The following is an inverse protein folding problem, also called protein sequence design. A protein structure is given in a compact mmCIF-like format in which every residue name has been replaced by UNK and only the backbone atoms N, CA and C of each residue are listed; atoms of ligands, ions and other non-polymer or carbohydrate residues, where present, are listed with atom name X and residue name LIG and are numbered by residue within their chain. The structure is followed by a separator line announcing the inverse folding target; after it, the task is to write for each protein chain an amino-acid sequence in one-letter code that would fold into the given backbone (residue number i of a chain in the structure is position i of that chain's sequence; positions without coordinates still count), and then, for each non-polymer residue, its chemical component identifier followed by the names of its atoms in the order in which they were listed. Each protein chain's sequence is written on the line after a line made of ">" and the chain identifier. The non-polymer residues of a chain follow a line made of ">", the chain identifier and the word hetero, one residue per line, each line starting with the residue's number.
data_IF_299999355040
#
_entry.id   IF_299999355040
#
_cell.length_a   1.000
_cell.length_b   1.000
_cell.length_c   1.000
_cell.angle_alpha   90.00
_cell.angle_beta   90.00
_cell.angle_gamma   90.00
#
_symmetry.space_group_name_H-M   'P 1'
#
loop_
_entity.id
_entity.type
_entity.pdbx_description
1 polymer ?
#
# COMPACT_ATOMS: atom_id res chain seq x y z
N UNK A 1 -13.81 9.56 -22.26
CA UNK A 1 -12.48 9.55 -22.54
C UNK A 1 -12.26 8.83 -20.93
N UNK A 2 -10.81 8.16 -21.38
CA UNK A 2 -9.95 7.93 -20.46
C UNK A 2 -9.62 9.01 -19.43
N UNK A 3 -9.36 8.97 -17.97
CA UNK A 3 -8.89 9.72 -17.07
C UNK A 3 -7.38 10.07 -17.76
N UNK A 4 -6.94 11.27 -17.62
CA UNK A 4 -5.42 11.49 -18.07
C UNK A 4 -4.79 11.72 -16.73
N UNK A 5 -3.81 11.14 -16.12
CA UNK A 5 -2.87 11.04 -14.82
C UNK A 5 -1.53 11.13 -14.87
N UNK A 6 -0.91 12.90 -14.41
CA UNK A 6 0.03 12.80 -14.34
C UNK A 6 0.69 12.28 -12.91
N UNK A 7 1.83 11.91 -12.60
CA UNK A 7 2.27 11.33 -11.85
C UNK A 7 4.17 12.58 -12.41
N UNK A 8 4.48 13.19 -11.44
CA UNK A 8 5.38 14.62 -11.52
C UNK A 8 6.53 14.18 -10.43
N UNK A 9 7.59 13.56 -11.26
CA UNK A 9 9.15 12.76 -10.01
C UNK A 9 9.17 11.82 -10.34
N UNK A 10 10.44 11.42 -10.84
CA UNK A 10 10.57 9.74 -11.07
C UNK A 10 11.63 9.08 -10.13
N UNK A 11 11.46 9.81 -8.86
CA UNK A 11 11.97 9.01 -8.04
C UNK A 11 11.43 7.95 -7.37
N UNK A 12 11.85 6.95 -5.90
CA UNK A 12 11.20 6.00 -6.40
C UNK A 12 9.66 5.81 -5.91
N UNK A 13 9.34 6.95 -4.62
CA UNK A 13 7.93 7.16 -4.84
C UNK A 13 6.99 7.50 -6.35
N UNK A 14 7.51 8.26 -6.92
CA UNK A 14 6.57 8.54 -8.05
C UNK A 14 6.78 7.63 -8.90
N UNK A 15 7.87 6.64 -9.67
CA UNK A 15 7.26 5.57 -10.10
C UNK A 15 6.89 4.36 -9.63
N UNK A 16 6.77 4.42 -7.76
CA UNK A 16 5.85 3.70 -7.40
C UNK A 16 4.56 4.14 -7.34
N UNK A 17 4.05 5.13 -7.56
CA UNK A 17 2.71 6.21 -7.74
C UNK A 17 2.30 5.50 -8.73
N UNK A 18 2.97 5.56 -10.01
CA UNK A 18 2.47 5.29 -11.08
C UNK A 18 2.51 4.31 -11.53
N UNK A 19 3.02 3.06 -11.31
CA UNK A 19 3.04 1.84 -11.40
C UNK A 19 1.38 0.98 -10.42
N UNK A 20 1.30 1.68 -9.50
CA UNK A 20 0.21 1.47 -8.64
C UNK A 20 -1.01 2.01 -8.91
N UNK A 21 -0.96 2.70 -10.24
CA UNK A 21 -2.42 3.98 -10.83
C UNK A 21 -2.10 2.98 -11.86
N UNK A 22 -1.47 2.57 -12.46
CA UNK A 22 -1.68 1.47 -13.98
C UNK A 22 -2.45 0.37 -13.39
N UNK A 23 -2.17 -0.54 -11.91
CA UNK A 23 -2.91 -1.15 -11.58
C UNK A 23 -4.59 -1.20 -11.02
N UNK A 24 -4.05 -0.24 -10.06
CA UNK A 24 -5.77 0.33 -9.77
C UNK A 24 -7.10 1.21 -11.04
N UNK A 25 -5.71 1.58 -11.71
CA UNK A 25 -7.25 2.41 -12.39
C UNK A 25 -6.85 2.08 -13.67
N UNK A 26 -7.08 0.74 -14.55
CA UNK A 26 -6.55 0.39 -16.01
C UNK A 26 -6.87 0.90 -17.00
N UNK A 27 -7.76 2.25 -17.21
CA UNK A 27 -8.63 2.41 -18.25
C UNK A 27 -7.93 4.12 -18.53
N UNK A 28 -7.23 4.38 -17.24
CA UNK A 28 -6.24 5.81 -17.25
C UNK A 28 -4.63 5.92 -17.92
N UNK A 29 -4.47 7.08 -18.96
CA UNK A 29 -3.59 7.32 -19.45
C UNK A 29 -2.32 8.13 -18.55
N UNK A 30 -1.59 7.26 -18.04
CA UNK A 30 -0.83 7.50 -17.02
C UNK A 30 0.52 8.21 -17.70
N UNK A 31 1.28 9.30 -17.47
CA UNK A 31 2.14 9.80 -18.12
C UNK A 31 3.32 10.18 -16.56
N UNK A 32 4.38 9.65 -16.57
CA UNK A 32 5.43 10.39 -15.59
C UNK A 32 6.19 11.40 -16.32
N UNK A 33 6.41 12.57 -15.51
CA UNK A 33 7.00 13.68 -15.90
C UNK A 33 8.52 13.98 -14.94
N UNK A 34 9.70 13.73 -15.35
CA UNK A 34 10.81 14.12 -14.41
C UNK A 34 11.82 15.41 -15.34
N UNK A 35 12.53 15.83 -14.77
CA UNK A 35 13.51 16.59 -15.15
C UNK A 35 14.97 15.55 -15.17
N UNK A 36 14.76 14.71 -13.91
CA UNK A 36 15.86 13.43 -13.50
C UNK A 36 15.08 12.52 -13.48
N UNK A 37 15.41 11.23 -13.87
CA UNK A 37 15.55 9.66 -13.60
C UNK A 37 16.53 9.17 -13.35
N UNK A 38 16.47 7.55 -12.53
CA UNK A 38 17.68 6.91 -12.52
C UNK A 38 18.65 6.98 -13.47
N UNK A 39 20.19 7.22 -13.05
CA UNK A 39 20.80 7.12 -11.70
C UNK A 39 20.61 8.60 -10.97
N UNK A 40 20.26 9.77 -11.53
CA UNK A 40 20.16 10.91 -11.48
C UNK A 40 19.02 11.41 -10.15
N UNK A 41 18.92 10.73 -9.38
CA UNK A 41 17.84 10.86 -8.24
C UNK A 41 18.33 10.76 -7.20
N UNK A 42 17.57 11.15 -5.72
CA UNK A 42 17.87 11.12 -4.67
C UNK A 42 17.87 9.64 -4.55
N UNK A 43 17.08 8.99 -5.00
CA UNK A 43 16.80 7.50 -4.48
C UNK A 43 18.07 6.79 -4.70
N UNK A 44 18.83 6.88 -5.89
CA UNK A 44 19.85 6.29 -6.04
C UNK A 44 21.57 6.43 -5.58
N UNK A 45 21.74 7.01 -4.64
CA UNK A 45 22.33 7.09 -3.16
C UNK A 45 21.94 6.53 -2.32
N UNK A 46 20.64 6.03 -2.18
CA UNK A 46 19.87 5.28 -1.12
C UNK A 46 21.13 4.45 -0.31
N UNK A 47 20.98 3.64 1.09
CA UNK A 47 21.55 2.96 1.63
C UNK A 47 20.30 1.78 1.05
N UNK A 48 18.86 1.97 1.31
CA UNK A 48 18.07 1.22 0.66
C UNK A 48 17.54 -0.01 1.67
N UNK A 49 17.77 0.37 3.02
CA UNK A 49 17.46 -0.57 4.28
C UNK A 49 16.35 -0.45 4.57
N UNK A 50 15.26 -0.97 4.67
CA UNK A 50 13.76 -0.70 5.11
C UNK A 50 14.18 -0.76 6.73
N UNK A 51 14.37 1.09 7.21
CA UNK A 51 14.15 0.87 8.47
C UNK A 51 13.63 1.93 8.49
N UNK A 52 12.66 2.62 9.36
CA UNK A 52 11.89 3.54 9.33
C UNK A 52 12.49 5.22 10.61
N UNK A 53 13.08 5.91 9.94
CA UNK A 53 14.44 6.65 10.23
C UNK A 53 13.60 8.12 9.91
N UNK A 54 14.16 8.84 10.81
CA UNK A 54 13.55 10.05 10.16
C UNK A 54 12.19 10.70 9.94
N UNK A 55 11.15 10.05 10.25
CA UNK A 55 9.71 9.96 10.13
C UNK A 55 9.37 11.38 10.58
N UNK A 56 8.48 12.30 9.92
CA UNK A 56 7.86 13.92 10.50
C UNK A 56 7.10 13.00 12.13
N UNK A 57 7.17 14.29 12.81
CA UNK A 57 7.21 13.55 14.34
C UNK A 57 5.65 13.88 14.82
N UNK A 58 4.96 14.36 13.41
CA UNK A 58 3.51 15.24 14.08
C UNK A 58 2.77 13.80 13.53
N UNK A 59 2.99 13.14 12.56
CA UNK A 59 2.35 12.01 12.17
C UNK A 59 2.77 10.57 11.98
N UNK A 60 3.60 10.34 13.53
CA UNK A 60 4.68 9.32 13.16
C UNK A 60 4.06 8.08 12.80
N UNK A 61 2.59 7.93 13.52
CA UNK A 61 1.41 6.74 13.29
C UNK A 61 1.10 5.95 11.73
N UNK A 62 0.68 7.14 11.24
CA UNK A 62 0.52 7.49 9.94
C UNK A 62 1.43 6.95 9.07
N UNK A 63 2.63 7.84 8.92
CA UNK A 63 4.10 7.24 8.33
C UNK A 63 4.81 5.74 8.37
N UNK A 64 4.51 5.59 9.72
CA UNK A 64 4.56 3.90 10.03
C UNK A 64 4.08 3.28 9.34
N UNK A 65 2.47 3.30 9.27
CA UNK A 65 1.56 2.66 8.71
C UNK A 65 1.78 1.84 7.25
N UNK A 66 2.39 3.24 6.28
CA UNK A 66 3.13 3.61 4.97
C UNK A 66 4.02 2.54 5.09
N UNK A 67 5.59 3.02 5.96
CA UNK A 67 6.52 1.72 5.78
C UNK A 67 6.23 0.13 6.11
N UNK A 68 4.99 0.05 7.00
CA UNK A 68 5.10 -1.30 7.32
C UNK A 68 4.74 -1.89 6.24
N UNK A 69 3.10 -1.18 5.23
CA UNK A 69 3.14 -1.82 4.50
C UNK A 69 4.14 -1.80 3.20
N UNK A 70 5.25 -1.18 3.42
CA UNK A 70 6.03 -1.45 2.07
C UNK A 70 6.85 -2.47 2.52
N UNK A 71 6.97 -2.40 4.07
CA UNK A 71 8.24 -4.11 4.35
C UNK A 71 7.19 -5.11 3.74
N UNK A 72 6.19 -5.28 3.74
CA UNK A 72 5.38 -6.29 3.52
C UNK A 72 5.78 -6.85 2.09
N UNK A 73 5.68 -5.53 1.44
CA UNK A 73 5.52 -5.78 -0.22
C UNK A 73 7.05 -6.15 -1.02
N UNK A 74 8.35 -5.25 0.20
CA UNK A 74 8.98 -5.70 -0.68
C UNK A 74 9.74 -7.29 0.30
N UNK A 75 9.21 -7.86 1.86
CA UNK A 75 9.38 -9.00 1.89
C UNK A 75 8.74 -10.47 1.08
N UNK A 76 8.07 -10.05 0.06
CA UNK A 76 7.11 -10.78 -0.79
C UNK A 76 8.03 -11.01 -2.10
N UNK A 77 8.76 -9.53 -2.29
CA UNK A 77 10.00 -9.63 -3.21
C UNK A 77 11.04 -10.18 -3.17
N UNK A 78 11.17 -10.44 -1.51
CA UNK A 78 12.26 -10.86 -1.41
C UNK A 78 12.36 -12.28 -1.66
N UNK A 79 11.49 -12.42 -0.75
CA UNK A 79 10.69 -13.83 -0.96
C UNK A 79 10.60 -15.11 -2.62
N UNK A 80 10.89 -13.87 -3.61
CA UNK A 80 10.03 -14.19 -5.07
C UNK A 80 11.24 -14.60 -5.61
N UNK A 81 11.27 -15.57 -6.72
CA UNK A 81 12.04 -16.07 -7.87
C UNK A 81 12.88 -14.94 -8.95
N UNK A 82 12.43 -13.47 -8.68
CA UNK A 82 12.79 -12.50 -9.22
C UNK A 82 13.58 -12.24 -8.49
N UNK A 83 13.98 -11.78 -7.09
CA UNK A 83 14.38 -11.12 -5.85
C UNK A 83 15.75 -10.82 -6.14
N UNK A 84 16.77 -11.53 -6.93
CA UNK A 84 18.18 -11.33 -7.11
C UNK A 84 18.25 -10.70 -8.45
N UNK A 85 17.10 -10.74 -9.22
CA UNK A 85 17.48 -9.95 -10.55
C UNK A 85 16.98 -8.15 -9.96
N UNK A 86 15.93 -8.01 -9.35
CA UNK A 86 15.25 -6.62 -8.91
C UNK A 86 16.35 -6.14 -7.62
N UNK A 87 17.65 -7.19 -6.97
CA UNK A 87 18.18 -6.75 -5.54
C UNK A 87 17.51 -6.41 -4.82
N UNK A 88 16.72 -7.34 -4.52
CA UNK A 88 15.90 -7.28 -3.11
C UNK A 88 15.89 -8.27 -2.25
N UNK A 89 16.36 -8.06 -1.15
CA UNK A 89 17.17 -9.63 0.06
C UNK A 89 16.83 -9.22 1.52
N UNK A 90 16.13 -10.50 2.02
CA UNK A 90 16.35 -10.32 3.28
C UNK A 90 17.41 -9.94 4.22
N UNK A 91 17.85 -9.04 5.19
CA UNK A 91 18.84 -8.92 5.39
C UNK A 91 19.07 -8.79 6.83
N UNK A 92 19.57 -9.27 8.06
CA UNK A 92 19.91 -8.98 9.12
C UNK A 92 20.89 -8.21 9.84
N UNK A 93 20.55 -7.72 11.14
CA UNK A 93 21.50 -6.85 11.64
C UNK A 93 21.57 -6.57 12.78
N UNK A 94 21.98 -5.77 13.36
CA UNK A 94 22.32 -5.13 14.47
C UNK A 94 22.00 -3.52 14.96
N UNK A 95 21.42 -3.40 15.98
CA UNK A 95 21.03 -1.88 16.39
C UNK A 95 22.57 -1.80 17.74
N UNK A 96 23.30 -1.40 17.58
CA UNK A 96 24.20 -1.01 18.93
C UNK A 96 24.31 0.17 19.86
N UNK A 97 24.31 0.46 21.03
CA UNK A 97 23.77 1.86 21.61
C UNK A 97 25.00 1.97 22.88
N UNK A 98 25.48 3.42 23.01
CA UNK A 98 26.14 3.24 24.33
C UNK A 98 25.20 3.69 24.91
N UNK A 99 24.75 3.24 25.68
CA UNK A 99 23.31 3.39 27.28
C UNK A 99 22.53 2.50 26.86
N UNK A 100 21.24 2.32 26.86
CA UNK A 100 20.34 1.25 27.24
C UNK A 100 18.85 2.64 26.33
N UNK A 101 18.63 2.05 25.37
CA UNK A 101 17.42 2.71 24.53
C UNK A 101 15.87 2.67 25.36
N UNK A 102 15.38 4.21 25.65
CA UNK A 102 14.62 4.28 26.46
C UNK A 102 13.42 3.91 26.09
N UNK A 103 12.91 3.39 24.89
CA UNK A 103 11.86 2.94 24.44
C UNK A 103 11.76 1.98 23.28
N UNK A 104 11.67 1.16 23.08
CA UNK A 104 11.44 -0.43 21.99
C UNK A 104 10.20 0.46 20.84
N UNK A 105 10.87 0.89 19.94
CA UNK A 105 10.50 1.58 18.82
C UNK A 105 9.14 0.78 18.11
N UNK A 106 8.16 1.39 17.85
CA UNK A 106 6.62 0.83 17.46
C UNK A 106 7.08 -0.07 15.98
N UNK A 107 7.84 0.60 15.14
CA UNK A 107 7.80 -0.65 13.98
C UNK A 107 8.79 -1.58 14.39
N UNK A 108 9.38 -2.06 15.19
CA UNK A 108 9.76 -3.45 15.84
C UNK A 108 8.84 -4.78 15.62
N UNK A 109 7.75 -4.41 16.03
CA UNK A 109 6.88 -5.53 15.93
C UNK A 109 6.49 -5.66 14.80
N UNK A 110 7.11 -5.40 13.66
CA UNK A 110 6.91 -6.09 11.86
C UNK A 110 8.03 -6.29 11.53
N UNK A 111 9.14 -6.59 12.17
CA UNK A 111 10.72 -7.27 11.49
C UNK A 111 10.37 -8.32 11.83
N UNK A 112 11.44 -9.30 11.59
CA UNK A 112 11.74 -10.90 11.95
C UNK A 112 12.28 -10.94 12.89
N UNK A 113 12.26 -11.37 14.12
CA UNK A 113 13.61 -12.20 14.93
C UNK A 113 13.85 -10.97 15.50
N UNK A 114 12.99 -9.51 16.43
CA UNK A 114 13.37 -8.63 16.92
C UNK A 114 13.67 -9.29 18.41
N UNK A 115 14.46 -8.82 19.21
CA UNK A 115 15.33 -9.55 20.19
C UNK A 115 16.50 -8.50 20.66
N UNK A 116 17.30 -8.56 21.95
CA UNK A 116 17.86 -7.84 22.63
C UNK A 116 19.44 -8.98 22.55
N UNK A 117 20.53 -8.76 22.46
CA UNK A 117 21.34 -9.94 22.32
C UNK A 117 21.99 -10.34 23.91
N UNK A 118 22.46 -11.39 24.29
CA UNK A 118 22.45 -12.06 25.19
C UNK A 118 24.17 -11.41 25.18
N UNK A 119 24.56 -11.33 26.71
CA UNK A 119 25.45 -10.99 27.60
C UNK A 119 26.81 -11.89 26.57
N UNK A 120 26.75 -12.84 26.19
CA UNK A 120 27.63 -13.69 25.49
C UNK A 120 28.04 -12.96 24.18
N UNK A 121 27.05 -12.70 23.18
CA UNK A 121 27.00 -11.90 21.90
C UNK A 121 27.48 -10.65 21.88
N UNK A 122 27.07 -10.18 23.23
CA UNK A 122 27.82 -8.57 23.35
C UNK A 122 29.38 -8.63 23.28
N UNK A 123 29.55 -9.45 24.07
CA UNK A 123 31.52 -10.04 23.63
C UNK A 123 31.78 -9.55 22.49
N UNK A 124 31.15 -9.81 21.60
CA UNK A 124 31.28 -9.20 20.40
C UNK A 124 31.40 -7.74 19.55
N UNK A 125 31.03 -6.61 20.41
CA UNK A 125 31.00 -5.69 20.41
C UNK A 125 31.45 -4.38 21.61
N UNK A 126 32.50 -4.72 22.16
CA UNK A 126 33.29 -3.79 23.12
C UNK A 126 32.92 -2.76 23.59
N UNK A 127 32.54 -1.67 22.15
CA UNK A 127 32.07 -0.53 22.23
C UNK A 127 30.54 -0.46 22.52
N UNK A 128 29.71 -1.09 22.61
CA UNK A 128 28.36 -1.22 22.83
C UNK A 128 27.96 -1.30 24.64
N UNK A 129 27.24 -1.01 25.07
CA UNK A 129 26.38 -1.20 26.46
C UNK A 129 25.41 -2.34 26.21
N UNK A 130 24.98 -1.64 24.60
CA UNK A 130 23.29 -2.55 24.59
C UNK A 130 22.86 -2.66 23.03
N UNK A 131 22.54 -3.96 23.13
CA UNK A 131 22.05 -4.31 21.29
C UNK A 131 20.90 -5.04 21.07
N UNK A 132 20.33 -4.64 20.12
CA UNK A 132 19.10 -5.49 19.05
C UNK A 132 19.56 -6.07 18.12
N UNK A 133 19.09 -7.03 17.61
CA UNK A 133 19.19 -7.98 16.35
C UNK A 133 17.41 -7.79 15.79
N UNK A 134 17.72 -8.08 14.85
CA UNK A 134 16.50 -8.31 13.65
C UNK A 134 16.98 -8.83 12.26
N UNK A 135 15.78 -9.22 11.53
CA UNK A 135 16.18 -8.99 10.32
C UNK A 135 15.02 -8.40 9.33
N UNK A 136 15.27 -7.61 8.34
CA UNK A 136 14.81 -6.52 7.82
C UNK A 136 14.70 -6.99 6.34
N UNK A 137 14.69 -5.97 5.46
CA UNK A 137 15.07 -6.53 3.84
C UNK A 137 15.66 -4.95 3.25
N UNK A 138 16.49 -5.42 2.80
CA UNK A 138 17.35 -4.31 1.68
C UNK A 138 16.48 -4.44 0.03
N UNK A 139 16.65 -2.89 0.01
CA UNK A 139 16.93 -3.21 -1.93
C UNK A 139 17.95 -2.13 -2.39
N UNK A 140 18.53 -2.82 -3.25
CA UNK A 140 19.38 -1.75 -4.25
C UNK A 140 18.26 -0.81 -4.90
N UNK A 141 18.30 0.46 -4.68
CA UNK A 141 17.24 1.46 -4.71
C UNK A 141 17.34 1.65 -6.44
N UNK A 142 18.24 1.78 -7.37
CA UNK A 142 18.52 2.47 -8.78
C UNK A 142 17.91 1.05 -9.17
N UNK A 143 18.47 -0.06 -8.95
CA UNK A 143 17.62 -1.31 -9.44
C UNK A 143 16.27 -1.73 -9.51
N UNK A 144 15.79 -1.29 -8.34
CA UNK A 144 14.48 -1.22 -8.31
C UNK A 144 13.63 -0.45 -9.06
N UNK A 145 14.42 0.83 -8.79
CA UNK A 145 13.55 1.86 -9.70
C UNK A 145 13.55 1.80 -11.05
N UNK A 146 14.86 1.15 -11.79
CA UNK A 146 15.02 0.80 -13.14
C UNK A 146 13.65 -0.46 -13.27
N UNK A 147 13.46 -1.34 -12.19
CA UNK A 147 12.26 -2.57 -12.26
C UNK A 147 11.03 -2.01 -12.57
N UNK A 148 11.15 -0.52 -11.88
CA UNK A 148 9.48 -0.29 -11.77
C UNK A 148 8.90 0.69 -12.99
N UNK A 149 10.09 1.41 -13.74
CA UNK A 149 10.66 1.84 -14.91
C UNK A 149 9.67 1.20 -15.73
N UNK A 150 10.87 -0.35 -15.74
CA UNK A 150 10.63 -0.89 -16.97
C UNK A 150 8.95 -2.28 -17.13
N UNK A 151 8.28 -1.96 -15.64
CA UNK A 151 7.06 -2.12 -15.79
C UNK A 151 5.71 -1.27 -16.18
N UNK A 152 6.61 0.30 -15.58
CA UNK A 152 5.86 1.09 -16.27
C UNK A 152 5.48 1.24 -17.82
N UNK A 153 6.75 1.43 -18.21
CA UNK A 153 6.83 0.89 -19.91
C UNK A 153 5.85 -0.35 -20.00
N UNK A 154 5.67 -1.59 -19.62
CA UNK A 154 5.26 -2.19 -20.64
C UNK A 154 3.73 -2.46 -20.20
N UNK A 155 3.17 -1.53 -19.54
CA UNK A 155 1.92 -1.11 -19.31
C UNK A 155 1.06 0.27 -19.86
N UNK A 156 2.14 0.84 -20.93
CA UNK A 156 1.42 1.74 -21.42
C UNK A 156 1.68 2.85 -20.89
N UNK A 157 2.71 3.38 -20.15
CA UNK A 157 2.95 4.28 -19.12
C UNK A 157 4.19 5.12 -20.10
N UNK A 158 3.53 6.47 -20.37
CA UNK A 158 4.33 7.56 -21.26
C UNK A 158 5.47 7.71 -19.89
N UNK A 159 6.93 8.18 -20.43
CA UNK A 159 7.59 8.46 -19.83
C UNK A 159 8.25 10.16 -20.34
N UNK A 160 7.76 11.09 -19.54
CA UNK A 160 8.34 12.59 -20.09
C UNK A 160 9.54 13.46 -19.80
N UNK A 161 10.69 13.74 -19.63
CA UNK A 161 11.77 14.41 -19.32
C UNK A 161 11.91 15.73 -19.90
N UNK A 162 11.48 16.45 -19.25
CA UNK A 162 11.67 17.53 -18.96
C UNK A 162 11.03 18.42 -17.04
N UNK A 163 11.91 19.11 -17.37
CA UNK A 163 11.39 20.42 -15.99
C UNK A 163 10.45 20.84 -16.40
N UNK A 164 9.88 21.16 -14.93
CA UNK A 164 8.51 21.76 -14.52
C UNK A 164 8.94 22.79 -14.39
N UNK A 165 8.47 24.04 -14.04
CA UNK A 165 8.86 25.49 -13.29
C UNK A 165 7.33 26.04 -12.64
N UNK A 166 6.52 25.72 -13.20
CA UNK A 166 5.51 25.82 -12.63
C UNK A 166 3.62 24.87 -12.87
N UNK A 167 3.25 24.69 -11.92
CA UNK A 167 2.32 24.20 -12.23
C UNK A 167 1.10 23.60 -13.16
N UNK A 168 1.21 25.23 -13.36
CA UNK A 168 0.40 25.92 -14.56
C UNK A 168 0.68 25.05 -16.08
N UNK A 169 1.88 24.17 -15.85
CA UNK A 169 2.43 23.95 -17.62
C UNK A 169 1.64 22.57 -17.13
N UNK A 170 1.33 21.77 -16.03
CA UNK A 170 0.84 20.41 -16.17
C UNK A 170 -0.38 20.10 -15.89
N UNK A 171 -0.94 21.78 -15.62
CA UNK A 171 -2.92 21.82 -14.82
C UNK A 171 -3.57 21.75 -16.15
N UNK A 172 -3.02 21.57 -17.44
CA UNK A 172 -4.42 21.44 -18.94
C UNK A 172 -3.69 19.84 -19.40
N UNK A 173 -2.80 19.81 -19.10
CA UNK A 173 -2.18 18.24 -20.07
C UNK A 173 -3.25 16.79 -19.04
N UNK A 174 -2.98 17.04 -17.81
CA UNK A 174 -3.87 15.96 -16.98
C UNK A 174 -5.51 16.42 -15.92
N UNK A 175 -6.02 15.32 -15.76
CA UNK A 175 -7.51 15.82 -15.17
C UNK A 175 -6.93 15.73 -13.41
N UNK A 176 -6.38 14.87 -13.37
CA UNK A 176 -5.91 14.29 -11.91
C UNK A 176 -4.07 14.75 -12.23
N UNK A 177 -3.50 14.99 -11.30
CA UNK A 177 -2.03 15.24 -10.79
C UNK A 177 -1.49 14.64 -9.69
N UNK A 178 -0.17 13.76 -9.65
CA UNK A 178 0.00 13.04 -8.13
C UNK A 178 1.49 13.86 -8.37
N UNK A 179 1.69 14.54 -7.56
CA UNK A 179 2.88 15.36 -6.58
C UNK A 179 3.94 14.30 -6.19
N UNK A 180 4.78 14.01 -6.58
CA UNK A 180 6.04 13.55 -6.02
C UNK A 180 7.28 14.06 -6.43
N UNK A 181 7.12 15.45 -6.28
CA UNK A 181 8.44 16.40 -6.76
C UNK A 181 9.20 16.75 -5.67
N UNK A 182 9.12 15.67 -4.03
CA UNK A 182 9.94 15.72 -3.00
C UNK A 182 10.61 17.31 -2.37
N UNK A 183 11.59 17.79 -2.93
CA UNK A 183 12.45 19.21 -2.07
C UNK A 183 11.31 19.88 -3.31
N UNK A 184 11.26 19.81 -4.52
CA UNK A 184 10.76 20.48 -5.63
C UNK A 184 9.05 21.19 -5.18
N UNK A 185 8.63 20.39 -4.14
CA UNK A 185 7.26 21.33 -3.90
C UNK A 185 7.53 22.08 -2.50
N UNK A 186 8.91 22.80 -2.32
CA UNK A 186 8.72 24.11 -1.92
C UNK A 186 8.48 24.87 -2.90
N UNK A 187 8.89 24.89 -4.58
CA UNK A 187 9.16 26.07 -5.39
C UNK A 187 7.61 25.37 -6.25
N UNK A 188 7.39 24.61 -5.99
CA UNK A 188 5.92 23.95 -7.34
C UNK A 188 4.70 24.64 -6.35
N UNK A 189 4.88 24.58 -5.40
CA UNK A 189 3.41 24.80 -4.46
C UNK A 189 3.09 25.22 -3.06
N UNK A 190 4.65 25.93 -2.99
CA UNK A 190 5.22 26.68 -1.73
C UNK A 190 5.18 26.48 -0.34
N UNK A 191 5.25 24.94 -0.13
CA UNK A 191 5.19 24.03 0.89
C UNK A 191 6.10 24.61 1.10
N UNK A 192 6.37 25.32 2.50
CA UNK A 192 7.60 26.08 3.37
C UNK A 192 7.88 25.20 4.28
N UNK A 193 7.67 24.22 4.23
CA UNK A 193 7.74 23.09 5.70
C UNK A 193 8.74 21.90 5.09
N UNK A 194 8.93 22.04 4.04
CA UNK A 194 9.84 21.00 3.11
C UNK A 194 11.31 21.85 3.40
N UNK A 195 12.43 20.62 3.77
CA UNK A 195 13.90 21.01 4.12
C UNK A 195 14.73 19.98 3.22
N UNK A 196 15.91 20.65 2.86
CA UNK A 196 16.76 19.60 2.44
C UNK A 196 17.17 18.73 3.94
N UNK A 197 17.49 17.50 4.65
CA UNK A 197 18.68 16.93 5.40
C UNK A 197 19.38 16.44 4.34
N UNK A 198 21.13 16.90 4.31
CA UNK A 198 21.94 16.25 3.15
C UNK A 198 22.29 15.12 4.58
N UNK A 199 22.63 14.08 3.48
CA UNK A 199 23.27 12.88 3.44
C UNK A 199 24.55 12.39 2.80
N UNK A 200 25.58 12.19 3.56
CA UNK A 200 27.04 11.98 2.65
C UNK A 200 26.64 10.36 3.01
N UNK A 201 27.74 9.32 2.28
CA UNK A 201 27.46 8.10 2.28
C UNK A 201 29.09 7.62 1.38
N UNK A 202 29.56 6.83 1.72
CA UNK A 202 30.78 5.84 1.38
C UNK A 202 30.11 4.28 0.80
N UNK A 203 30.54 3.87 -0.67
CA UNK A 203 30.27 2.55 -1.20
C UNK A 203 31.39 1.77 -1.53
N UNK A 204 30.83 0.90 -0.91
CA UNK A 204 32.86 0.44 -1.04
C UNK A 204 32.23 -0.87 -1.29
N UNK A 205 33.57 -1.87 -1.70
CA UNK A 205 33.36 -3.15 -2.17
C UNK A 205 34.28 -3.85 -0.99
N UNK A 206 32.96 -4.59 0.21
CA UNK A 206 33.39 -5.05 1.52
C UNK A 206 32.63 -6.69 1.59
N UNK A 207 32.95 -8.04 0.74
CA UNK A 207 31.64 -8.61 0.37
C UNK A 207 32.04 -9.59 1.95
N UNK A 208 32.80 -9.40 2.34
CA UNK A 208 32.88 -10.13 3.78
C UNK A 208 31.94 -9.65 5.10
N UNK A 209 31.15 -8.15 4.72
CA UNK A 209 30.19 -7.47 5.58
C UNK A 209 28.60 -8.28 5.06
N UNK A 210 27.97 -9.05 5.98
CA UNK A 210 26.95 -9.71 5.86
C UNK A 210 25.35 -8.96 6.34
N UNK A 211 25.96 -8.25 7.90
CA UNK A 211 24.99 -8.21 8.42
C UNK A 211 25.04 -6.42 8.08
N UNK A 212 23.50 -6.03 8.51
CA UNK A 212 23.62 -4.38 8.59
C UNK A 212 23.80 -4.37 10.21
N UNK A 213 24.86 -2.70 10.39
CA UNK A 213 25.03 -2.51 11.85
C UNK A 213 24.66 -1.26 12.05
N UNK A 214 24.26 -0.58 12.93
CA UNK A 214 23.83 1.12 13.12
C UNK A 214 24.72 1.12 14.73
N UNK A 215 25.78 2.02 15.22
CA UNK A 215 26.11 2.67 16.01
C UNK A 215 25.70 3.70 16.69
N UNK A 216 25.16 3.78 17.50
CA UNK A 216 24.28 4.81 18.03
C UNK A 216 24.88 5.01 19.23
N UNK A 217 25.78 6.50 18.91
CA UNK A 217 26.72 7.32 20.40
C UNK A 217 25.78 8.03 20.83
N UNK A 218 26.21 8.47 21.85
CA UNK A 218 25.23 9.55 22.69
C UNK A 218 25.42 10.64 21.86
N UNK A 219 25.23 11.77 21.80
CA UNK A 219 25.20 12.66 21.37
C UNK A 219 26.21 13.15 20.24
N UNK A 220 26.03 12.20 19.04
CA UNK A 220 26.71 11.90 18.04
C UNK A 220 25.91 11.77 17.18
N UNK A 221 26.30 11.62 15.16
CA UNK A 221 25.84 11.12 14.38
C UNK A 221 25.66 9.73 14.49
N UNK A 222 24.88 8.82 14.12
CA UNK A 222 25.13 7.35 14.03
C UNK A 222 25.85 6.77 12.55
N UNK A 223 26.72 6.14 13.15
CA UNK A 223 27.60 5.22 12.36
C UNK A 223 26.71 4.14 11.85
N UNK A 224 26.86 3.56 10.60
CA UNK A 224 26.22 2.50 10.04
C UNK A 224 26.73 1.85 9.15
N UNK A 225 26.36 0.28 8.53
CA UNK A 225 27.13 -0.42 7.60
C UNK A 225 25.71 -0.98 7.11
N UNK A 226 25.77 -1.05 5.76
CA UNK A 226 23.99 -1.69 5.09
C UNK A 226 24.50 -2.43 3.85
N UNK A 227 25.12 -3.92 3.95
CA UNK A 227 25.19 -4.74 2.83
C UNK A 227 24.43 -4.36 1.96
N UNK A 228 24.88 -3.75 0.35
CA UNK A 228 23.64 -4.53 -0.60
C UNK A 228 24.44 -5.63 -1.61
N UNK A 229 23.37 -5.73 -2.63
CA UNK A 229 23.89 -7.01 -3.35
C UNK A 229 25.46 -6.91 -3.71
N UNK A 230 25.75 -5.71 -4.35
CA UNK A 230 27.05 -5.59 -4.94
C UNK A 230 27.98 -4.83 -4.08
N UNK A 231 27.60 -3.97 -3.19
CA UNK A 231 28.33 -2.67 -2.29
C UNK A 231 28.03 -2.40 -1.02
N UNK A 232 28.47 -2.44 -0.06
CA UNK A 232 28.32 -1.86 1.07
C UNK A 232 28.21 -0.62 1.21
N UNK A 233 27.06 0.09 1.81
CA UNK A 233 26.99 1.02 1.75
C UNK A 233 27.72 1.38 3.43
N UNK A 234 28.02 2.34 3.66
CA UNK A 234 29.08 2.92 4.90
C UNK A 234 28.69 4.50 4.99
N UNK A 235 28.13 4.58 6.18
CA UNK A 235 27.37 6.24 6.43
C UNK A 235 27.48 6.20 7.71
N UNK A 236 26.72 7.84 8.50
CA UNK A 236 26.51 8.77 7.37
C UNK A 236 26.58 10.39 7.82
N UNK A 237 25.87 11.03 7.62
CA UNK A 237 25.54 12.28 7.84
C UNK A 237 23.80 12.55 8.04
N UNK A 238 23.83 13.79 8.51
CA UNK A 238 22.16 13.91 8.14
C UNK A 238 22.80 15.81 9.02
N UNK A 239 22.87 16.87 7.95
CA UNK A 239 22.75 17.81 7.64
C UNK A 239 21.70 18.68 7.67
N UNK A 240 20.87 19.02 8.65
CA UNK A 240 19.45 20.07 7.79
C UNK A 240 20.01 21.39 7.16
N UNK A 241 19.35 21.51 6.39
CA UNK A 241 19.13 22.51 5.38
C UNK A 241 20.27 23.12 4.82
N UNK A 242 21.44 21.94 4.30
CA UNK A 242 22.36 22.13 3.68
C UNK A 242 22.23 21.61 2.27
N UNK A 243 22.22 22.41 1.18
CA UNK A 243 21.89 22.27 -0.34
C UNK A 243 22.91 21.69 -1.19
N UNK A 244 23.61 21.27 -0.25
CA UNK A 244 25.31 20.79 -0.78
C UNK A 244 24.91 19.47 -1.36
N UNK A 245 24.94 19.13 -2.97
CA UNK A 245 25.06 17.76 -3.56
C UNK A 245 26.18 16.90 -3.76
N UNK A 246 27.40 18.13 -3.92
CA UNK A 246 28.81 17.43 -3.91
C UNK A 246 28.86 16.62 -2.28
N UNK A 247 29.81 15.17 -2.14
CA UNK A 247 30.40 15.05 -1.19
C UNK A 247 31.86 15.80 -0.66
N UNK A 248 31.51 16.20 0.44
CA UNK A 248 32.55 16.76 1.19
C UNK A 248 33.92 15.81 2.15
N UNK A 249 35.24 16.18 1.76
CA UNK A 249 36.23 15.53 2.14
C UNK A 249 36.38 15.03 3.73
N UNK A 250 36.06 16.12 4.06
CA UNK A 250 35.83 15.79 5.69
C UNK A 250 34.94 15.11 6.37
N UNK A 251 33.28 15.43 5.98
CA UNK A 251 32.52 14.36 5.74
C UNK A 251 32.93 12.91 5.72
N UNK A 252 33.56 12.42 4.69
CA UNK A 252 33.73 11.51 3.85
C UNK A 252 35.26 10.88 4.86
N UNK A 253 36.26 11.96 5.36
CA UNK A 253 36.88 11.39 6.41
C UNK A 253 36.43 10.89 7.99
N UNK A 254 35.35 11.69 8.27
CA UNK A 254 34.76 11.46 9.63
C UNK A 254 33.86 10.08 9.51
N UNK A 255 33.12 9.92 8.56
CA UNK A 255 32.61 8.54 8.11
C UNK A 255 33.70 7.51 8.33
N UNK A 256 34.60 7.92 7.42
CA UNK A 256 35.35 6.62 7.55
C UNK A 256 35.89 6.30 8.75
N UNK A 257 36.55 7.25 9.48
CA UNK A 257 37.10 7.20 11.27
C UNK A 257 36.33 6.58 12.01
N UNK A 258 35.08 6.88 12.03
CA UNK A 258 33.77 6.76 12.87
C UNK A 258 33.47 4.72 12.17
N UNK A 259 33.60 4.68 11.19
CA UNK A 259 33.44 3.13 10.12
C UNK A 259 34.83 2.11 11.17
N UNK A 260 35.43 2.97 10.86
CA UNK A 260 36.65 1.88 11.52
C UNK A 260 36.98 1.60 12.91
N UNK A 261 36.39 2.31 13.80
CA UNK A 261 36.15 2.34 14.97
C UNK A 261 35.00 1.58 15.63
N UNK A 262 34.19 1.23 15.03
CA UNK A 262 32.99 0.41 14.70
C UNK A 262 33.07 -1.18 14.51
N UNK A 263 33.84 -1.06 13.31
CA UNK A 263 33.65 -2.55 11.94
C UNK A 263 35.11 -2.83 11.26
N UNK A 264 36.46 -1.99 12.41
CA UNK A 264 37.64 -2.79 12.05
C UNK A 264 38.25 -3.36 10.69
N UNK A 265 37.45 -4.59 10.26
CA UNK A 265 37.24 -5.31 9.32
C UNK A 265 37.25 -4.34 8.04
N UNK A 266 36.47 -2.81 7.75
CA UNK A 266 36.28 -2.50 6.79
C UNK A 266 37.66 -1.28 6.18
N UNK A 267 39.03 -2.03 7.06
CA UNK A 267 40.55 -1.56 6.83
C UNK A 267 40.86 -2.49 5.20
N UNK A 268 39.93 -3.24 4.85
CA UNK A 268 40.16 -4.47 3.64
C UNK A 268 39.56 -3.65 2.50
N UNK A 269 38.34 -2.78 3.10
CA UNK A 269 37.11 -2.42 1.90
C UNK A 269 38.10 -1.47 0.96
N UNK A 270 37.50 -1.52 -0.27
CA UNK A 270 38.04 -0.44 -1.34
C UNK A 270 36.77 0.31 -1.80
N UNK A 271 37.25 1.64 -1.27
CA UNK A 271 36.13 2.37 -1.86
C UNK A 271 35.72 2.34 -3.44
N UNK A 272 34.17 2.84 -3.73
CA UNK A 272 33.55 2.71 -5.21
C UNK A 272 33.25 3.94 -5.32
N UNK A 273 32.22 4.60 -4.59
CA UNK A 273 31.95 5.93 -4.63
C UNK A 273 31.71 6.49 -3.13
N UNK A 274 32.09 7.97 -3.33
CA UNK A 274 31.30 8.84 -2.46
C UNK A 274 30.10 9.63 -2.91
N UNK A 275 29.20 9.70 -2.11
CA UNK A 275 27.76 10.12 -2.41
C UNK A 275 27.26 11.25 -1.26
N UNK A 276 26.78 12.33 -1.87
CA UNK A 276 26.53 13.31 -0.83
C UNK A 276 24.78 13.33 -2.08
N UNK A 277 23.51 13.36 -1.21
CA UNK A 277 22.36 13.55 -1.39
C UNK A 277 21.12 14.70 -0.56
N UNK A 278 20.18 14.45 -1.21
CA UNK A 278 19.46 15.55 -0.33
C UNK A 278 17.97 14.67 0.30
N UNK A 279 17.83 14.49 1.54
CA UNK A 279 16.52 13.94 2.21
C UNK A 279 15.71 15.05 1.83
N UNK A 280 14.29 14.78 1.39
CA UNK A 280 12.87 15.61 1.17
C UNK A 280 12.85 15.61 3.00
N UNK A 281 12.63 16.32 3.73
CA UNK A 281 12.50 16.58 5.27
C UNK A 281 11.14 17.00 5.22
N UNK A 282 10.39 16.99 5.95
CA UNK A 282 8.82 17.43 6.07
C UNK A 282 8.82 17.12 8.10
N UNK A 283 8.23 18.00 8.64
CA UNK A 283 7.37 17.92 9.82
C UNK A 283 6.56 16.57 10.27
N UNK A 284 5.61 16.99 8.88
CA UNK A 284 4.81 15.46 8.45
C UNK A 284 4.82 14.71 6.89
N UNK A 285 4.43 13.38 6.73
CA UNK A 285 4.05 13.54 5.92
C UNK A 285 3.14 13.81 4.64
N UNK A 286 2.95 14.51 3.87
CA UNK A 286 2.15 15.05 2.78
C UNK A 286 1.80 13.83 2.28
N UNK A 287 0.56 13.50 2.17
CA UNK A 287 -0.08 12.10 1.68
C UNK A 287 -0.98 12.71 1.37
N UNK A 288 -1.96 13.63 1.02
CA UNK A 288 -3.22 14.36 0.73
C UNK A 288 -4.09 14.64 -0.73
N UNK A 289 -5.02 14.61 -0.84
CA UNK A 289 -6.01 15.06 -1.84
C UNK A 289 -6.14 16.62 -1.62
N UNK A 290 -5.63 17.68 -2.87
CA UNK A 290 -6.01 18.76 -2.94
C UNK A 290 -6.57 19.39 -4.17
N UNK A 291 -7.32 20.40 -3.98
CA UNK A 291 -7.58 20.60 -5.39
C UNK A 291 -7.08 22.51 -5.53
N UNK A 292 -6.68 22.61 -6.69
CA UNK A 292 -5.47 23.49 -6.84
C UNK A 292 -6.37 24.01 -8.10
N UNK A 293 -6.47 25.68 -7.52
CA UNK A 293 -6.99 26.31 -9.06
C UNK A 293 -5.60 26.94 -10.22
N UNK A 294 -5.75 26.30 -11.76
CA UNK A 294 -4.57 26.42 -12.39
C UNK A 294 -5.34 27.17 -13.82
N UNK A 295 -5.10 28.22 -14.43
CA UNK A 295 -5.54 28.78 -15.54
C UNK A 295 -7.40 28.97 -15.06
N UNK A 296 -7.59 29.48 -14.18
CA UNK A 296 -9.03 29.28 -13.33
C UNK A 296 -9.88 27.87 -13.50
N UNK A 297 -8.75 26.83 -13.92
CA UNK A 297 -9.73 25.19 -13.69
C UNK A 297 -9.22 24.67 -12.68
N UNK A 298 -10.39 23.93 -11.80
CA UNK A 298 -9.80 23.18 -10.67
C UNK A 298 -9.40 21.97 -10.77
N UNK A 299 -7.95 21.45 -10.91
CA UNK A 299 -6.69 20.77 -11.27
C UNK A 299 -7.29 19.54 -9.46
N UNK A 300 -7.56 18.50 -9.36
CA UNK A 300 -6.86 17.52 -8.46
C UNK A 300 -6.10 16.87 -8.79
N UNK A 301 -5.02 17.09 -7.60
CA UNK A 301 -3.58 17.16 -6.98
C UNK A 301 -3.86 15.98 -5.80
N UNK A 302 -3.15 15.12 -6.30
CA UNK A 302 -2.65 14.19 -4.94
C UNK A 302 -1.01 14.28 -4.71
N UNK A 303 -0.88 14.98 -3.08
CA UNK A 303 0.44 15.30 -2.93
C UNK A 303 0.93 13.61 -2.09
N UNK A 304 1.93 13.45 -2.50
CA UNK A 304 2.92 12.37 -2.20
C UNK A 304 4.34 12.45 -2.18
N UNK A 305 4.98 13.03 -0.85
CA UNK A 305 6.64 14.05 -0.69
C UNK A 305 7.03 14.51 0.80
N UNK A 306 7.61 14.70 1.55
CA UNK A 306 7.84 14.87 2.93
C UNK A 306 8.17 13.60 3.45
N UNK A 307 9.04 12.43 2.60
CA UNK A 307 9.77 11.70 3.12
C UNK A 307 11.02 11.31 4.09
N UNK A 308 11.43 12.71 4.54
CA UNK A 308 12.73 12.09 5.04
C UNK A 308 13.80 11.70 4.92
N UNK A 309 13.96 10.46 5.68
CA UNK A 309 14.92 9.60 5.62
C UNK A 309 14.48 8.42 5.23
N UNK A 310 13.31 8.07 5.06
CA UNK A 310 12.22 7.25 4.90
C UNK A 310 11.46 6.98 3.67
N UNK A 311 12.03 7.62 2.76
CA UNK A 311 11.47 7.22 0.94
C UNK A 311 11.68 5.69 0.59
N UNK A 312 12.89 5.31 1.14
CA UNK A 312 12.89 3.95 0.72
C UNK A 312 11.69 2.93 1.61
N UNK A 313 11.76 3.41 2.44
CA UNK A 313 11.43 2.78 3.73
C UNK A 313 9.87 2.44 3.35
N UNK A 314 9.50 3.67 3.18
CA UNK A 314 7.78 4.15 3.26
C UNK A 314 7.12 4.75 1.44
N UNK A 315 8.17 3.53 0.46
CA UNK A 315 7.93 3.86 -1.00
C UNK A 315 6.30 3.22 -1.21
N UNK A 316 5.93 2.01 -0.57
CA UNK A 316 5.26 0.73 -1.10
C UNK A 316 3.79 1.17 -0.80
N UNK A 317 2.90 1.76 -0.17
CA UNK A 317 1.50 1.75 0.85
C UNK A 317 0.32 3.03 -0.10
N UNK A 318 1.70 3.93 -0.47
CA UNK A 318 0.28 5.34 -0.96
C UNK A 318 -0.82 4.89 -1.58
N UNK A 319 -0.95 3.61 -2.48
CA UNK A 319 -1.90 3.84 -3.48
C UNK A 319 -2.14 2.11 -3.73
N UNK A 320 -1.66 1.00 -2.72
CA UNK A 320 -2.15 -0.65 -2.91
C UNK A 320 -3.65 -0.68 -2.17
N UNK A 321 -3.99 0.02 -1.40
CA UNK A 321 -5.45 0.12 -1.09
C UNK A 321 -6.21 1.31 -1.82
N UNK A 322 -6.85 0.61 -3.15
CA UNK A 322 -7.71 1.40 -3.54
C UNK A 322 -8.29 3.14 -3.54
N UNK A 323 -7.73 3.91 -3.72
CA UNK A 323 -7.79 4.88 -3.62
C UNK A 323 -8.88 5.35 -3.62
N UNK A 324 -9.73 6.07 -2.65
CA UNK A 324 -11.45 5.98 -2.38
C UNK A 324 -12.01 6.94 -3.50
N UNK A 325 -10.86 7.93 -4.09
CA UNK A 325 -10.82 8.37 -5.56
C UNK A 325 -11.05 7.43 -6.64
N UNK A 326 -10.64 6.29 -6.61
CA UNK A 326 -10.00 5.40 -7.61
C UNK A 326 -12.09 4.88 -7.49
N UNK A 327 -12.40 4.77 -6.83
CA UNK A 327 -13.84 4.32 -6.83
C UNK A 327 -14.98 5.39 -7.39
N UNK A 328 -14.65 7.08 -6.59
CA UNK A 328 -15.28 8.09 -6.78
C UNK A 328 -14.99 8.09 -8.51
N UNK A 329 -14.40 7.94 -9.14
CA UNK A 329 -13.92 8.00 -10.36
C UNK A 329 -14.75 7.20 -11.96
N UNK A 330 -15.42 6.08 -10.97
CA UNK A 330 -16.46 5.08 -11.51
C UNK A 330 -17.76 5.80 -11.33
N UNK A 331 -17.91 6.30 -10.23
CA UNK A 331 -19.09 7.28 -9.97
C UNK A 331 -19.50 8.21 -10.54
N UNK A 332 -18.39 9.04 -11.43
CA UNK A 332 -18.77 10.49 -11.76
C UNK A 332 -19.49 10.36 -13.07
N UNK A 333 -20.07 9.30 -13.43
CA UNK A 333 -21.11 8.98 -14.38
C UNK A 333 -22.35 8.41 -14.15
N UNK A 334 -22.63 8.47 -12.97
CA UNK A 334 -23.76 7.51 -12.09
C UNK A 334 -25.37 8.62 -11.94
N UNK A 335 -25.93 9.33 -12.98
CA UNK A 335 -27.17 9.79 -12.45
C UNK A 335 -28.07 9.08 -11.24
N UNK A 336 -28.62 9.85 -10.50
CA UNK A 336 -29.46 9.74 -9.49
C UNK A 336 -29.96 8.38 -9.04
N UNK A 337 -29.23 7.22 -8.23
CA UNK A 337 -30.47 6.56 -7.35
C UNK A 337 -29.81 6.35 -5.86
N UNK A 338 -30.45 6.62 -5.07
CA UNK A 338 -30.64 5.48 -3.79
C UNK A 338 -30.24 4.28 -3.18
N UNK A 339 -28.79 4.36 -2.96
CA UNK A 339 -28.48 2.76 -2.21
C UNK A 339 -27.96 3.69 -0.34
N UNK A 340 -28.77 2.66 0.62
CA UNK A 340 -28.49 2.82 1.67
C UNK A 340 -28.27 1.86 2.40
N UNK A 341 -27.15 1.31 3.10
CA UNK A 341 -26.42 -0.16 3.39
C UNK A 341 -25.91 0.66 4.94
N UNK A 342 -27.04 -0.55 5.78
CA UNK A 342 -26.61 0.03 7.77
C UNK A 342 -26.21 -1.00 8.00
N UNK A 343 -24.96 -1.04 8.94
CA UNK A 343 -24.48 -1.84 9.37
C UNK A 343 -24.22 -1.69 11.11
N UNK A 344 -24.67 -2.98 11.79
CA UNK A 344 -24.78 -2.84 13.34
C UNK A 344 -23.68 -4.20 13.58
N UNK A 345 -22.59 -3.60 13.79
CA UNK A 345 -21.48 -4.20 14.52
C UNK A 345 -20.44 -4.97 13.83
N UNK A 346 -19.17 -4.80 13.31
CA UNK A 346 -18.23 -5.45 12.35
C UNK A 346 -19.21 -6.79 11.21
N UNK A 347 -19.96 -5.83 10.07
CA UNK A 347 -19.46 -6.67 8.75
C UNK A 347 -19.34 -5.95 7.66
N UNK A 348 -19.09 -6.30 6.79
CA UNK A 348 -18.68 -6.40 5.19
C UNK A 348 -19.96 -6.38 4.02
N UNK A 349 -20.40 -5.23 3.63
CA UNK A 349 -21.27 -4.82 2.59
C UNK A 349 -21.69 -4.45 1.54
N UNK A 350 -21.35 -4.72 0.37
CA UNK A 350 -20.30 -4.00 -0.87
C UNK A 350 -22.21 -3.81 -1.57
N UNK A 351 -23.02 -2.90 -1.93
CA UNK A 351 -24.16 -2.81 -2.58
C UNK A 351 -23.76 -2.36 -3.62
N UNK A 352 -24.60 -2.88 -5.02
CA UNK A 352 -24.38 -1.81 -6.51
C UNK A 352 -25.85 -1.93 -7.20
N UNK A 353 -26.27 -0.40 -7.42
CA UNK A 353 -27.43 -0.65 -7.63
C UNK A 353 -26.82 0.65 -9.14
N UNK A 354 -27.96 0.17 -10.52
CA UNK A 354 -28.25 0.51 -11.50
C UNK A 354 -29.33 0.85 -11.96
N UNK A 355 -29.75 2.01 -12.02
CA UNK A 355 -31.15 3.23 -13.12
C UNK A 355 -32.23 2.87 -12.16
N UNK A 356 -32.83 3.53 -10.76
CA UNK A 356 -34.27 3.57 -10.29
C UNK A 356 -34.39 2.30 -9.39
N UNK A 357 -33.04 1.16 -9.22
CA UNK A 357 -33.31 0.32 -8.08
C UNK A 357 -33.14 0.75 -6.90
N UNK A 358 -34.24 0.04 -5.59
CA UNK A 358 -33.88 0.40 -4.20
C UNK A 358 -32.96 -1.04 -3.54
N UNK A 359 -31.88 -0.99 -3.11
CA UNK A 359 -31.32 -1.80 -2.07
C UNK A 359 -31.31 -1.82 -0.72
N UNK A 360 -31.53 -2.10 0.04
CA UNK A 360 -31.49 -1.94 1.48
C UNK A 360 -30.78 -3.73 2.21
N UNK A 361 -29.52 -3.55 2.84
CA UNK A 361 -29.80 -4.25 3.42
C UNK A 361 -29.01 -4.08 5.12
N UNK A 362 -29.22 -4.76 5.71
CA UNK A 362 -29.22 -5.34 7.21
C UNK A 362 -28.00 -6.47 8.10
N UNK A 363 -27.24 -6.18 8.45
CA UNK A 363 -26.22 -7.22 9.16
C UNK A 363 -25.88 -6.96 10.02
N UNK A 364 -25.90 -8.17 10.88
CA UNK A 364 -25.38 -8.59 12.13
C UNK A 364 -24.67 -9.35 12.52
N UNK A 365 -23.21 -8.82 12.91
CA UNK A 365 -22.05 -9.44 13.49
C UNK A 365 -21.76 -10.49 12.29
N UNK A 366 -20.31 -10.68 12.17
CA UNK A 366 -19.93 -11.03 10.90
C UNK A 366 -20.38 -11.99 9.73
N UNK A 367 -21.47 -11.28 9.22
CA UNK A 367 -22.20 -11.39 8.16
C UNK A 367 -21.34 -10.64 6.63
N UNK A 368 -21.85 -11.34 5.28
CA UNK A 368 -21.15 -11.07 4.29
C UNK A 368 -22.77 -11.07 3.58
N UNK A 369 -22.87 -9.46 2.89
CA UNK A 369 -23.80 -9.45 1.79
C UNK A 369 -23.48 -8.83 0.76
N UNK A 370 -23.79 -9.17 -0.63
CA UNK A 370 -23.55 -8.83 -2.20
C UNK A 370 -24.51 -8.34 -2.39
N UNK A 371 -25.04 -7.23 -2.76
CA UNK A 371 -26.15 -7.12 -3.79
C UNK A 371 -26.03 -6.62 -5.16
N UNK A 372 -26.36 -6.90 -6.17
CA UNK A 372 -26.19 -6.53 -7.87
C UNK A 372 -27.55 -6.53 -7.83
N UNK A 373 -28.01 -5.26 -8.45
CA UNK A 373 -29.66 -4.93 -9.10
C UNK A 373 -29.03 -3.65 -10.27
N UNK A 374 -29.86 -4.15 -11.22
CA UNK A 374 -29.95 -3.44 -12.42
C UNK A 374 -31.49 -3.50 -12.72
N UNK A 375 -31.92 -1.63 -13.38
CA UNK A 375 -33.20 -1.76 -13.60
C UNK A 375 -34.52 -2.11 -12.51
N UNK A 376 -34.80 -0.97 -11.95
CA UNK A 376 -36.07 -1.13 -11.36
C UNK A 376 -36.35 -2.09 -10.23
N UNK A 377 -35.30 -2.98 -9.95
CA UNK A 377 -34.99 -4.08 -8.59
C UNK A 377 -35.27 -3.46 -7.40
N UNK A 378 -35.59 -4.02 -6.26
CA UNK A 378 -35.96 -3.80 -4.71
C UNK A 378 -35.10 -5.32 -4.74
N UNK A 379 -33.72 -5.05 -3.75
CA UNK A 379 -33.44 -6.39 -2.88
C UNK A 379 -33.54 -5.31 -1.19
N UNK A 380 -34.12 -6.58 -0.67
CA UNK A 380 -33.95 -6.30 0.95
C UNK A 380 -33.52 -7.54 1.86
N UNK A 381 -32.57 -7.30 2.12
CA UNK A 381 -31.55 -8.06 2.63
C UNK A 381 -31.24 -8.23 4.43
N UNK A 382 -32.15 -9.24 5.36
CA UNK A 382 -31.50 -9.04 6.30
C UNK A 382 -30.84 -10.58 7.04
N UNK A 383 -29.75 -10.37 7.32
CA UNK A 383 -28.75 -11.12 7.69
C UNK A 383 -27.86 -11.31 9.15
N UNK A 384 -28.02 -12.39 10.24
CA UNK A 384 -27.88 -12.22 11.57
C UNK A 384 -27.02 -13.40 11.53
N UNK A 385 -25.76 -13.12 12.21
CA UNK A 385 -24.52 -13.95 12.83
C UNK A 385 -24.00 -14.78 11.70
N UNK A 386 -22.43 -14.52 11.01
CA UNK A 386 -22.34 -15.18 10.33
C UNK A 386 -22.34 -16.40 9.12
N UNK A 387 -23.32 -15.13 8.76
CA UNK A 387 -24.58 -15.66 7.13
C UNK A 387 -23.63 -14.93 5.85
N UNK A 388 -23.97 -15.54 4.53
CA UNK A 388 -23.43 -14.97 3.28
C UNK A 388 -24.58 -15.00 2.58
N UNK A 389 -24.83 -13.64 1.77
CA UNK A 389 -25.74 -13.70 0.74
C UNK A 389 -25.73 -12.74 -0.29
N UNK A 390 -25.80 -13.98 -1.30
CA UNK A 390 -25.38 -13.15 -2.58
C UNK A 390 -26.65 -12.93 -3.68
N UNK A 391 -27.08 -11.56 -3.68
CA UNK A 391 -28.26 -11.09 -4.82
C UNK A 391 -27.77 -11.02 -5.92
N UNK A 392 -28.31 -10.98 -7.20
CA UNK A 392 -28.17 -10.21 -8.33
C UNK A 392 -29.60 -10.67 -9.14
N UNK A 393 -30.13 -9.57 -9.12
CA UNK A 393 -31.53 -8.78 -9.58
C UNK A 393 -31.38 -8.29 -10.93
N UNK A 394 -31.74 -8.76 -12.18
CA UNK A 394 -31.93 -7.80 -13.12
C UNK A 394 -33.28 -7.92 -14.00
N UNK A 395 -33.61 -6.56 -13.93
CA UNK A 395 -34.82 -5.57 -14.56
C UNK A 395 -35.88 -6.00 -13.78
N UNK A 396 -36.73 -5.08 -13.13
CA UNK A 396 -38.04 -5.27 -12.55
C UNK A 396 -38.00 -6.53 -11.52
N UNK A 397 -37.20 -6.76 -10.64
CA UNK A 397 -36.83 -7.75 -9.30
C UNK A 397 -37.37 -7.78 -8.65
N UNK A 398 -37.95 -8.53 -7.06
CA UNK A 398 -38.30 -7.88 -6.00
C UNK A 398 -37.44 -8.99 -5.16
N UNK A 399 -36.56 -9.05 -4.22
CA UNK A 399 -35.81 -9.98 -3.89
C UNK A 399 -36.12 -9.35 -1.91
N UNK A 400 -36.77 -10.93 -1.08
CA UNK A 400 -36.46 -10.53 0.20
C UNK A 400 -35.48 -11.61 0.61
N UNK A 401 -34.39 -11.55 1.01
CA UNK A 401 -33.52 -12.78 1.62
C UNK A 401 -33.36 -12.36 3.14
N UNK A 402 -33.63 -13.48 3.35
CA UNK A 402 -33.52 -13.57 5.41
C UNK A 402 -32.91 -15.04 5.59
N UNK A 403 -31.27 -14.86 6.29
CA UNK A 403 -30.49 -15.99 6.59
C UNK A 403 -30.24 -15.47 7.98
N UNK A 404 -30.68 -16.68 8.91
CA UNK A 404 -30.06 -16.75 9.97
C UNK A 404 -29.09 -17.52 10.64
N UNK A 405 -28.30 -17.40 11.17
CA UNK A 405 -26.80 -17.97 11.75
C UNK A 405 -26.59 -18.88 10.63
N UNK A 406 -24.80 -19.20 10.50
CA UNK A 406 -24.45 -19.67 9.20
C UNK A 406 -25.19 -20.55 8.59
N UNK A 407 -25.70 -19.53 7.38
CA UNK A 407 -26.49 -19.71 6.30
C UNK A 407 -25.87 -19.43 5.17
N UNK A 408 -25.67 -19.55 3.74
CA UNK A 408 -25.53 -19.44 2.39
C UNK A 408 -26.35 -18.92 1.44
N UNK A 409 -26.93 -18.56 1.27
CA UNK A 409 -28.11 -17.60 0.60
C UNK A 409 -27.73 -17.03 -0.79
N UNK A 410 -27.98 -18.13 -1.98
CA UNK A 410 -27.42 -17.27 -3.13
C UNK A 410 -29.43 -17.12 -3.81
N UNK A 411 -29.61 -15.76 -4.28
CA UNK A 411 -30.75 -15.13 -4.94
C UNK A 411 -30.56 -14.80 -6.07
N UNK A 412 -31.02 -15.66 -7.25
CA UNK A 412 -31.29 -15.13 -8.69
C UNK A 412 -32.06 -14.82 -9.86
N UNK A 413 -32.22 -13.63 -10.29
CA UNK A 413 -33.06 -13.80 -11.40
C UNK A 413 -32.69 -12.73 -12.05
N UNK A 414 -33.67 -13.11 -13.69
CA UNK A 414 -32.58 -12.59 -15.08
C UNK A 414 -34.17 -12.05 -15.80
N UNK A 415 -35.12 -12.08 -15.75
CA UNK A 415 -36.32 -11.87 -16.16
C UNK A 415 -37.43 -12.16 -15.47
N UNK A 416 -38.52 -11.31 -16.01
CA UNK A 416 -39.98 -11.60 -15.79
C UNK A 416 -40.30 -13.01 -14.75
N UNK A 417 -41.06 -13.33 -13.73
CA UNK A 417 -41.62 -14.70 -13.47
C UNK A 417 -40.95 -16.41 -13.02
N UNK A 418 -40.01 -16.12 -12.06
CA UNK A 418 -39.89 -17.35 -11.30
C UNK A 418 -38.33 -16.83 -10.99
N UNK A 419 -38.49 -17.22 -9.38
CA UNK A 419 -37.79 -16.85 -8.27
C UNK A 419 -37.15 -18.11 -8.25
N UNK A 420 -35.97 -18.80 -8.26
CA UNK A 420 -35.04 -19.95 -8.16
C UNK A 420 -34.13 -19.38 -7.11
N UNK A 421 -34.96 -19.70 -5.56
CA UNK A 421 -34.12 -19.78 -3.91
C UNK A 421 -32.95 -20.97 -4.12
N UNK A 422 -32.10 -20.92 -4.02
CA UNK A 422 -31.31 -22.27 -3.65
C UNK A 422 -30.93 -22.14 -2.26
N UNK A 423 -31.61 -22.56 -1.38
CA UNK A 423 -30.57 -22.69 0.08
C UNK A 423 -29.78 -23.76 0.27
N UNK A 424 -28.74 -23.24 0.13
CA UNK A 424 -27.63 -24.41 0.89
C UNK A 424 -27.20 -24.24 2.46
N UNK A 425 -27.78 -25.43 3.26
CA UNK A 425 -28.05 -25.10 4.85
C UNK A 425 -26.92 -26.04 5.10
N UNK A 426 -25.86 -26.18 5.97
CA UNK A 426 -25.32 -27.04 5.88
C UNK A 426 -24.74 -27.32 7.90
N UNK A 427 -24.86 -28.32 8.41
CA UNK A 427 -25.14 -28.70 10.03
C UNK A 427 -26.57 -28.27 10.29
N UNK A 428 -27.29 -29.44 10.62
CA UNK A 428 -28.15 -29.55 11.39
C UNK A 428 -27.68 -29.46 12.99
N UNK A 429 -29.18 -28.30 13.88
CA UNK A 429 -28.22 -28.74 15.28
C UNK A 429 -30.09 -28.91 15.60
N UNK A 430 -30.12 -30.05 16.44
CA UNK A 430 -31.26 -30.59 16.91
C UNK A 430 -31.40 -29.69 18.15
N UNK A 431 -33.05 -29.65 18.26
CA UNK A 431 -33.74 -28.88 19.19
C UNK A 431 -33.87 -26.99 18.80
N UNK A 432 -34.78 -26.96 17.91
CA UNK A 432 -36.01 -25.88 17.67
C UNK A 432 -36.08 -26.37 16.70
N UNK A 433 -37.71 -26.81 16.65
CA UNK A 433 -38.95 -26.47 15.32
C UNK A 433 -38.88 -25.25 14.50
N UNK A 434 -38.09 -25.44 13.35
CA UNK A 434 -37.83 -24.76 12.69
C UNK A 434 -38.21 -24.98 11.13
N UNK A 435 -39.34 -25.45 9.93
CA UNK A 435 -39.68 -25.87 9.04
C UNK A 435 -39.33 -25.32 8.06
N UNK A 436 -38.47 -25.82 7.31
CA UNK A 436 -37.69 -25.37 5.70
C UNK A 436 -39.40 -25.16 4.74
N UNK A 437 -39.64 -23.95 5.60
CA UNK A 437 -40.82 -23.44 4.80
C UNK A 437 -40.75 -22.54 3.25
N UNK A 438 -41.01 -23.36 1.62
CA UNK A 438 -40.75 -22.52 1.09
C UNK A 438 -41.82 -21.43 1.10
N UNK A 439 -41.89 -20.27 0.65
CA UNK A 439 -42.80 -19.58 0.47
C UNK A 439 -43.06 -18.38 -0.85
N UNK A 440 -43.76 -18.86 -1.67
CA UNK A 440 -43.95 -18.78 -2.76
C UNK A 440 -45.54 -17.76 -2.28
N UNK A 441 -44.78 -16.29 -2.89
CA UNK A 441 -45.89 -15.46 -2.56
C UNK A 441 -45.86 -15.03 -4.49
N UNK A 442 -47.06 -15.08 -4.74
CA UNK A 442 -47.95 -14.41 -6.16
C UNK A 442 -48.96 -13.56 -5.60
N UNK A 443 -48.34 -12.38 -6.15
CA UNK A 443 -49.29 -10.82 -6.24
C UNK A 443 -50.63 -11.29 -7.48
N UNK A 444 -50.48 -12.22 -7.99
CA UNK A 444 -51.57 -12.81 -9.01
C UNK A 444 -52.60 -14.05 -8.40
N UNK A 445 -53.39 -13.48 -7.94
CA UNK A 445 -54.50 -14.61 -7.69
C UNK A 445 -54.30 -14.54 -6.71
N UNK A 446 -55.16 -14.04 -5.40
CA UNK A 446 -55.86 -14.29 -4.06
C UNK A 446 -56.65 -15.31 -4.81
N UNK A 447 -57.05 -16.72 -4.60
CA UNK A 447 -57.63 -17.17 -4.55
C UNK A 447 -57.80 -18.44 -4.06
N UNK A 448 -57.99 -19.09 -2.71
CA UNK A 448 -58.00 -21.01 -2.62
C UNK A 448 -56.45 -21.70 -2.61
N UNK A 449 -56.05 -21.30 -1.32
CA UNK A 449 -55.07 -22.89 -0.48
C UNK A 449 -56.00 -23.80 -0.64
N UNK A 450 -55.58 -24.92 -1.29
CA UNK A 450 -55.53 -26.37 -1.47
C UNK A 450 -54.25 -26.99 -0.78
N UNK A 451 -53.94 -27.37 0.24
CA UNK A 451 -52.87 -28.57 0.51
C UNK A 451 -53.25 -29.86 -0.28
N UNK A 452 -52.55 -30.30 -1.03
CA UNK A 452 -52.46 -31.45 -1.20
C UNK A 452 -50.56 -32.02 -1.34
N UNK A 453 -50.13 -33.20 -0.38
CA UNK A 453 -49.16 -34.16 -0.97
C UNK A 453 -49.27 -34.93 -1.72
N UNK A 454 -49.41 -34.97 -3.31
CA UNK A 454 -47.90 -36.11 -3.62
C UNK A 454 -47.45 -35.55 -4.87
N UNK A 455 -46.33 -35.51 -5.01
CA UNK A 455 -45.76 -35.64 -6.01
C UNK A 455 -44.06 -35.27 -5.66
N UNK A 456 -43.07 -36.41 -5.25
CA UNK A 456 -42.09 -36.61 -5.33
C UNK A 456 -41.40 -38.23 -5.92
N UNK A 457 -41.76 -38.69 -6.90
CA UNK A 457 -41.43 -39.55 -7.46
C UNK A 457 -41.06 -39.78 -8.96
N UNK A 458 -40.56 -38.56 -9.40
CA UNK A 458 -39.67 -39.03 -10.87
C UNK A 458 -38.13 -38.06 -10.75
N UNK A 459 -36.89 -38.53 -9.96
CA UNK A 459 -36.30 -38.78 -10.60
C UNK A 459 -35.13 -39.88 -9.86
N UNK A 460 -35.32 -41.00 -9.41
CA UNK A 460 -33.98 -42.02 -9.06
C UNK A 460 -33.91 -42.85 -9.89
N UNK A 461 -34.07 -43.24 -11.27
CA UNK A 461 -33.96 -44.10 -12.59
C UNK A 461 -32.77 -43.57 -13.04
N UNK A 462 -31.67 -43.04 -13.20
CA UNK A 462 -30.75 -42.64 -13.85
C UNK A 462 -29.74 -43.06 -14.06
N UNK A 463 -28.42 -43.52 -12.64
CA UNK A 463 -27.27 -43.69 -12.21
C UNK A 463 -27.19 -45.03 -11.87
N UNK A 464 -27.69 -45.91 -12.77
CA UNK A 464 -26.95 -47.60 -13.17
C UNK A 464 -26.74 -47.87 -14.08
N UNK A 465 -25.66 -47.23 -14.70
CA UNK A 465 -25.36 -48.16 -15.99
C UNK A 465 -23.80 -47.43 -16.54
N UNK A 466 -22.91 -48.59 -15.94
CA UNK A 466 -20.93 -48.01 -16.63
C UNK A 466 -20.33 -47.15 -16.03
#
# INVERSE_FOLDING_TARGET
>A
MSPRIVVLGAGINGLSSAVCVQQACPLAQVQLVSEHYSPDTTGDGSAGLWLPYLLGKEDAERSLRVCVATYRHLMELASSPQAGLIKVQKLSGYDLYTGMPTAIPAWTKSVEGFRQLTQEEMKQYPTADSATFFTSVNMDVPHYMNWLMKRFKSRGGILRQRKVEHIEEIGTECDILINCSALSAWFLFKDEQVYPTRGQVWKVHAPWIKHFSFAHVKDKDTAYVIPGVDHVTVGGTAQAGDWNTQPDPRDGARIWEQALHHWPELTNATPVLAWAGLRPTRPSLRLEPETVTVHGRNLKVIHNYGHGGSGSPCTGAVLWRSPPWCSRLSALRRTRSSGSCLACSEPSSPCLAYSGSIILCLAYSGSIILCLAYNESIILCLAYSESIILCLAYNESIFLCLACSKSIILCLACRRLAVSMLFVADQLCYDSLVAVQVFCVSLATVQKIYVSLPTVQIVYDSLVAV
#
